data_IF_284551125868
#
_entry.id   IF_284551125868
#
_cell.length_a   1.000
_cell.length_b   1.000
_cell.length_c   1.000
_cell.angle_alpha   90.00
_cell.angle_beta   90.00
_cell.angle_gamma   90.00
#
_symmetry.space_group_name_H-M   'P 1'
#
loop_
_entity.id
_entity.type
_entity.pdbx_description
1 polymer ?
#
# COMPACT_ATOMS: atom_id res chain seq x y z
N UNK A 1 3.72 -4.39 -22.10
CA UNK A 1 3.37 -6.16 -22.14
C UNK A 1 4.27 -6.95 -21.45
N UNK A 2 5.55 -7.00 -21.78
CA UNK A 2 6.59 -7.94 -21.47
C UNK A 2 6.90 -7.76 -19.94
N UNK A 3 6.73 -6.70 -19.19
CA UNK A 3 6.75 -6.60 -17.87
C UNK A 3 6.01 -7.26 -16.79
N UNK A 4 4.51 -7.48 -17.36
CA UNK A 4 3.91 -7.85 -16.73
C UNK A 4 3.40 -9.51 -17.00
N UNK A 5 3.45 -9.68 -18.12
CA UNK A 5 3.74 -11.19 -18.69
C UNK A 5 5.06 -12.22 -18.55
N UNK A 6 5.83 -11.66 -18.51
CA UNK A 6 6.79 -12.53 -18.55
C UNK A 6 8.21 -11.92 -17.25
N UNK A 7 7.90 -11.20 -16.23
CA UNK A 7 8.95 -11.36 -15.45
C UNK A 7 8.98 -11.86 -14.63
N UNK A 8 10.01 -12.85 -13.79
CA UNK A 8 9.97 -13.84 -12.98
C UNK A 8 9.17 -13.34 -11.73
N UNK A 9 9.84 -12.00 -11.33
CA UNK A 9 8.53 -11.10 -9.90
C UNK A 9 7.57 -11.43 -9.96
N UNK A 10 6.53 -11.07 -11.27
CA UNK A 10 5.41 -10.97 -11.05
C UNK A 10 4.79 -12.27 -11.70
N UNK A 11 5.57 -13.25 -11.97
CA UNK A 11 5.36 -15.21 -12.33
C UNK A 11 5.18 -15.71 -11.03
N UNK A 12 6.12 -15.02 -10.33
CA UNK A 12 5.68 -15.94 -8.79
C UNK A 12 5.48 -15.33 -7.61
N UNK A 13 4.77 -13.66 -7.93
CA UNK A 13 3.55 -13.45 -7.09
C UNK A 13 2.48 -13.89 -7.75
N UNK A 14 2.13 -14.34 -8.91
CA UNK A 14 1.13 -15.23 -9.57
C UNK A 14 0.76 -16.32 -8.97
N UNK A 15 1.83 -17.04 -8.72
CA UNK A 15 1.83 -18.16 -7.95
C UNK A 15 1.04 -18.69 -6.79
N UNK A 16 0.00 -19.64 -7.18
CA UNK A 16 -0.20 -19.89 -5.67
C UNK A 16 0.36 -19.94 -4.53
N UNK A 17 0.34 -19.15 -3.53
CA UNK A 17 0.92 -18.92 -2.61
C UNK A 17 0.70 -20.28 -1.37
N UNK A 18 1.95 -20.23 -0.41
CA UNK A 18 1.18 -21.59 0.27
C UNK A 18 0.43 -21.46 0.65
N UNK A 19 -0.46 -20.70 1.06
CA UNK A 19 -1.73 -20.35 2.09
C UNK A 19 -1.84 -20.92 3.31
N UNK A 20 0.14 -20.85 3.73
CA UNK A 20 0.32 -21.34 5.51
C UNK A 20 -0.79 -22.13 6.07
N UNK A 21 -0.86 -21.45 7.95
CA UNK A 21 -1.76 -22.13 8.21
C UNK A 21 -3.40 -22.06 7.72
N UNK A 22 -3.29 -21.15 6.51
CA UNK A 22 -4.84 -21.00 6.65
C UNK A 22 -5.33 -21.83 5.36
N UNK A 23 -4.66 -22.23 4.81
CA UNK A 23 -4.90 -23.74 3.48
C UNK A 23 -5.68 -25.03 4.00
N UNK A 24 -5.91 -25.03 5.43
CA UNK A 24 -6.89 -26.31 5.89
C UNK A 24 -8.29 -25.20 6.58
N UNK A 25 -8.27 -23.70 6.57
CA UNK A 25 -9.81 -23.46 6.50
C UNK A 25 -10.30 -23.67 5.96
N UNK A 26 -11.59 -23.75 6.39
CA UNK A 26 -12.93 -23.92 5.42
C UNK A 26 -13.32 -22.82 4.47
N UNK A 27 -12.75 -21.49 5.09
CA UNK A 27 -12.81 -20.14 4.20
C UNK A 27 -11.89 -19.78 3.54
N UNK A 28 -11.10 -20.88 2.93
CA UNK A 28 -9.88 -20.63 2.28
C UNK A 28 -9.83 -20.41 1.04
N UNK A 29 -10.84 -20.84 0.23
CA UNK A 29 -11.14 -20.06 -1.05
C UNK A 29 -11.44 -18.66 -1.50
N UNK A 30 -12.09 -18.17 -0.57
CA UNK A 30 -12.20 -16.60 -0.34
C UNK A 30 -11.83 -15.92 -0.61
N UNK A 31 -10.85 -15.92 0.68
CA UNK A 31 -9.85 -15.07 1.29
C UNK A 31 -8.40 -15.53 0.59
N UNK A 32 -8.09 -16.56 0.09
CA UNK A 32 -6.91 -17.15 -0.06
C UNK A 32 -5.86 -17.00 1.10
N UNK A 33 -6.14 -16.99 2.52
CA UNK A 33 -4.92 -16.59 3.57
C UNK A 33 -5.02 -14.46 3.62
N UNK A 34 -5.91 -13.90 3.04
CA UNK A 34 -6.01 -12.75 3.14
C UNK A 34 -5.04 -11.71 2.51
N UNK A 35 -5.03 -10.85 3.39
CA UNK A 35 -3.65 -9.42 2.75
C UNK A 35 -2.31 -9.87 2.79
N UNK A 36 -1.27 -10.17 1.83
CA UNK A 36 -0.03 -10.61 1.97
C UNK A 36 0.38 -9.59 2.67
N UNK A 37 0.33 -7.90 2.05
CA UNK A 37 0.96 -6.94 2.50
C UNK A 37 0.68 -6.56 4.09
N UNK A 38 -0.73 -6.51 4.40
CA UNK A 38 -0.99 -6.17 5.70
C UNK A 38 -0.60 -7.04 6.78
N UNK A 39 0.24 -8.37 6.75
CA UNK A 39 1.08 -9.18 7.21
C UNK A 39 2.20 -8.69 7.45
N UNK A 40 2.64 -8.13 6.41
CA UNK A 40 4.16 -7.54 6.18
C UNK A 40 4.33 -6.14 7.11
N UNK A 41 3.44 -5.35 7.10
CA UNK A 41 3.19 -4.23 7.64
C UNK A 41 2.84 -4.66 9.26
N UNK A 42 2.12 -5.07 9.38
CA UNK A 42 1.92 -5.60 10.85
C UNK A 42 3.42 -6.47 11.56
N UNK A 43 3.98 -7.14 10.84
CA UNK A 43 5.16 -7.94 11.39
C UNK A 43 5.15 -9.15 11.72
N UNK A 44 3.63 -9.19 11.19
CA UNK A 44 2.61 -11.12 11.13
C UNK A 44 3.75 -11.65 10.36
N UNK A 45 3.97 -12.80 10.06
CA UNK A 45 4.33 -14.07 9.31
C UNK A 45 3.83 -14.09 7.91
N UNK A 46 4.23 -14.04 6.81
CA UNK A 46 3.26 -14.33 5.69
C UNK A 46 2.65 -15.48 5.47
N UNK A 47 2.75 -16.74 6.02
CA UNK A 47 2.03 -17.86 5.95
C UNK A 47 1.01 -17.92 7.58
N UNK A 48 1.68 -16.77 8.22
CA UNK A 48 0.43 -16.61 9.33
C UNK A 48 -1.43 -16.26 9.04
N UNK A 49 -2.25 -16.09 9.55
CA UNK A 49 -3.47 -15.15 9.23
C UNK A 49 -2.92 -14.03 8.77
N UNK A 50 -3.86 -13.42 8.37
CA UNK A 50 -4.01 -11.89 8.07
C UNK A 50 -4.80 -11.22 9.34
N UNK A 51 -4.02 -9.89 9.90
CA UNK A 51 -5.32 -9.24 11.21
C UNK A 51 -6.26 -9.18 11.09
N UNK A 52 -7.63 -8.83 9.65
CA UNK A 52 -8.77 -8.87 9.40
C UNK A 52 -9.05 -10.45 9.26
N UNK A 53 -8.26 -11.42 9.57
CA UNK A 53 -9.66 -12.78 9.29
C UNK A 53 -10.73 -12.70 9.97
N UNK A 54 -11.43 -12.95 9.46
CA UNK A 54 -13.15 -12.64 9.94
C UNK A 54 -13.44 -13.76 11.65
N UNK A 55 -12.23 -15.47 11.38
CA UNK A 55 -12.12 -16.13 12.56
C UNK A 55 -12.17 -15.58 13.47
N UNK A 56 -11.13 -14.38 13.61
CA UNK A 56 -10.10 -14.41 15.13
C UNK A 56 -8.84 -14.36 14.73
N UNK A 57 -8.67 -15.34 14.04
CA UNK A 57 -7.32 -15.81 14.34
C UNK A 57 -6.07 -15.03 13.93
N UNK A 58 -6.25 -13.84 13.07
CA UNK A 58 -5.51 -12.43 12.77
C UNK A 58 -5.39 -11.88 14.10
N UNK A 59 -6.33 -11.72 14.68
CA UNK A 59 -6.37 -10.74 16.14
C UNK A 59 -5.44 -11.37 16.99
N UNK A 60 -5.63 -12.46 17.15
CA UNK A 60 -4.70 -13.56 18.21
C UNK A 60 -3.26 -13.55 17.53
N UNK A 61 -2.86 -13.70 16.40
CA UNK A 61 -1.46 -13.93 15.66
C UNK A 61 -0.63 -12.72 16.29
N UNK A 62 -1.91 -11.45 16.25
CA UNK A 62 -1.04 -9.93 15.96
C UNK A 62 -0.86 -9.57 17.63
N UNK A 63 -1.58 -9.97 18.37
CA UNK A 63 -1.15 -9.74 20.00
C UNK A 63 -0.11 -10.24 20.54
N UNK A 64 0.30 -10.82 19.70
CA UNK A 64 1.74 -11.87 19.91
C UNK A 64 3.17 -11.66 19.57
N UNK A 65 2.95 -10.59 18.10
CA UNK A 65 3.59 -9.88 17.71
C UNK A 65 4.49 -8.82 18.59
N UNK A 66 5.75 -9.17 19.07
CA UNK A 66 6.99 -7.84 19.43
C UNK A 66 6.46 -6.57 18.85
N UNK A 67 5.75 -5.73 19.91
CA UNK A 67 6.33 -4.18 19.17
C UNK A 67 7.25 -3.79 18.58
N UNK A 68 7.11 -2.89 17.26
CA UNK A 68 8.05 -2.47 16.34
C UNK A 68 9.19 -3.94 15.63
N UNK A 69 8.52 -5.13 15.32
CA UNK A 69 8.62 -6.04 14.85
C UNK A 69 8.43 -5.84 13.29
N UNK A 70 7.25 -5.31 13.05
CA UNK A 70 7.68 -4.39 11.49
C UNK A 70 8.26 -4.17 11.15
N UNK A 71 8.23 -4.43 9.57
CA UNK A 71 9.57 -3.71 8.91
C UNK A 71 9.61 -2.05 8.55
N UNK A 72 10.53 -1.35 9.12
CA UNK A 72 11.02 -0.05 9.26
C UNK A 72 10.71 0.64 8.08
N UNK A 73 10.28 1.69 7.45
CA UNK A 73 10.42 2.30 6.54
C UNK A 73 12.03 2.69 6.15
N UNK A 74 12.58 1.61 5.03
CA UNK A 74 14.12 1.94 4.99
C UNK A 74 14.97 3.26 4.60
N UNK A 75 13.50 4.23 4.16
CA UNK A 75 14.51 5.48 3.45
C UNK A 75 13.54 6.83 4.04
N UNK A 76 14.05 8.16 4.17
CA UNK A 76 13.49 9.01 4.37
C UNK A 76 13.59 9.68 2.25
N UNK A 77 12.44 9.18 1.87
CA UNK A 77 12.65 9.92 0.43
C UNK A 77 12.19 11.40 0.33
N UNK A 78 12.52 11.44 1.44
CA UNK A 78 12.23 13.39 0.80
C UNK A 78 13.20 13.96 0.79
N UNK A 79 13.56 14.26 -0.09
CA UNK A 79 14.66 14.48 -1.07
C UNK A 79 14.64 16.48 -0.51
N UNK A 80 15.88 16.45 0.49
CA UNK A 80 16.21 17.88 1.23
C UNK A 80 16.55 18.60 -0.36
N UNK A 81 17.71 18.49 -0.85
CA UNK A 81 18.10 19.19 -2.08
C UNK A 81 17.39 19.07 -3.26
N UNK A 82 17.29 20.26 -4.27
CA UNK A 82 16.71 20.75 -5.21
C UNK A 82 16.84 19.56 -6.28
N UNK A 83 15.46 18.80 -6.77
CA UNK A 83 15.82 18.10 -7.64
C UNK A 83 15.54 19.20 -8.91
N UNK A 84 15.94 18.86 -10.12
CA UNK A 84 16.13 19.46 -11.24
C UNK A 84 14.51 20.03 -11.79
N UNK A 85 13.48 20.77 -11.20
CA UNK A 85 12.84 21.47 -10.73
C UNK A 85 12.17 21.41 -9.04
N UNK A 86 12.50 22.16 -8.46
CA UNK A 86 12.46 22.62 -7.05
C UNK A 86 11.19 22.65 -6.62
N UNK A 87 11.38 22.46 -5.23
CA UNK A 87 10.13 22.59 -5.09
C UNK A 87 8.84 23.80 -5.66
N UNK A 88 7.88 22.99 -5.60
CA UNK A 88 6.71 23.42 -6.90
C UNK A 88 5.82 24.46 -5.62
N UNK A 89 5.93 25.65 -5.79
CA UNK A 89 5.29 26.65 -4.52
C UNK A 89 3.61 26.24 -4.98
N UNK A 90 3.03 25.29 -4.61
CA UNK A 90 1.43 25.06 -4.21
C UNK A 90 0.55 25.97 -3.31
N UNK A 91 -0.09 26.75 -4.16
CA UNK A 91 -1.34 27.32 -2.92
C UNK A 91 -2.00 26.56 -2.41
N UNK A 92 -1.79 25.76 -1.24
CA UNK A 92 -3.36 25.06 -0.76
C UNK A 92 -3.84 26.22 -0.18
N UNK A 93 -5.20 25.74 -1.32
CA UNK A 93 -6.43 26.48 -0.70
C UNK A 93 -6.69 26.04 1.36
N UNK A 94 -6.83 27.08 2.42
CA UNK A 94 -7.69 27.02 3.33
C UNK A 94 -9.06 26.83 3.54
N UNK A 95 -9.29 27.36 1.94
CA UNK A 95 -10.94 26.77 1.58
C UNK A 95 -11.44 25.54 1.94
N UNK A 96 -12.23 25.16 2.66
CA UNK A 96 -13.14 24.11 2.42
C UNK A 96 -13.95 23.86 0.97
N UNK A 97 -13.57 22.96 0.97
CA UNK A 97 -14.54 22.29 -0.47
C UNK A 97 -16.19 22.41 -0.26
N UNK A 98 -16.91 22.72 -1.21
CA UNK A 98 -18.29 22.75 -1.19
C UNK A 98 -19.07 20.96 -1.41
N UNK A 99 -18.06 20.40 -1.60
CA UNK A 99 -18.43 19.05 -1.65
C UNK A 99 -17.12 18.37 -1.76
N UNK A 100 -17.99 17.01 -1.09
CA UNK A 100 -16.47 16.02 -0.74
C UNK A 100 -15.92 15.39 -1.71
N UNK A 101 -16.46 15.53 -3.22
CA UNK A 101 -15.44 14.44 -4.18
C UNK A 101 -14.74 15.89 -5.15
N UNK A 102 -14.41 16.95 -4.40
CA UNK A 102 -14.08 18.24 -5.26
C UNK A 102 -12.04 17.99 -5.13
N UNK A 103 -11.70 16.98 -5.74
CA UNK A 103 -10.50 16.83 -5.29
C UNK A 103 -9.47 17.25 -6.41
N UNK A 104 -9.76 18.74 -6.89
CA UNK A 104 -8.19 19.10 -7.35
C UNK A 104 -7.63 20.43 -6.69
N UNK A 105 -6.52 20.24 -5.99
CA UNK A 105 -6.38 21.55 -5.30
C UNK A 105 -5.56 22.98 -6.44
N UNK A 106 -5.70 22.37 -7.21
CA UNK A 106 -5.03 23.04 -8.87
C UNK A 106 -5.76 23.92 -9.68
N UNK A 107 -7.14 23.83 -9.29
CA UNK A 107 -8.47 24.57 -10.08
C UNK A 107 -8.22 25.99 -10.12
N UNK A 108 -6.91 26.73 -10.01
CA UNK A 108 -7.05 28.25 -9.97
C UNK A 108 -5.24 28.33 -10.28
N UNK A 109 -4.72 27.56 -10.61
CA UNK A 109 -3.63 27.86 -11.86
C UNK A 109 -3.96 28.79 -13.24
N UNK A 110 -3.65 29.53 -13.61
CA UNK A 110 -4.16 30.04 -14.75
C UNK A 110 -3.13 29.74 -15.52
N UNK A 111 -4.02 29.48 -17.05
CA UNK A 111 -2.86 28.66 -17.89
C UNK A 111 -2.23 29.92 -18.24
N UNK A 112 -0.47 29.35 -18.05
CA UNK A 112 0.24 29.96 -18.82
C UNK A 112 0.46 29.93 -20.03
N UNK A 113 -0.08 31.39 -21.21
CA UNK A 113 0.24 31.59 -22.24
C UNK A 113 1.32 30.99 -22.73
N UNK A 114 1.57 29.87 -23.92
CA UNK A 114 2.38 29.65 -24.84
C UNK A 114 2.20 30.77 -25.70
N UNK A 115 3.65 31.60 -25.55
CA UNK A 115 3.48 32.02 -26.45
C UNK A 115 4.52 31.44 -27.42
N UNK A 116 4.64 31.84 -28.75
CA UNK A 116 5.25 31.08 -29.92
C UNK A 116 6.67 32.03 -29.93
#
# INVERSE_FOLDING_TARGET
>A
ARVWRESELFLGLREPQSGGTCKSCDQYDACRGGCMAAKFFTGLPLDGPDPECVKGYGELALSKVTPGAAPKPTLDHSHKGGVRGGPVPIQISMRRPDRVCDESPLMNTPPTSMEH
#
